data_IF_374964194793
#
_entry.id   IF_374964194793
#
_cell.length_a   1.000
_cell.length_b   1.000
_cell.length_c   1.000
_cell.angle_alpha   90.00
_cell.angle_beta   90.00
_cell.angle_gamma   90.00
#
_symmetry.space_group_name_H-M   'P 1'
#
loop_
_entity.id
_entity.type
_entity.pdbx_description
1 polymer ?
#
# COMPACT_ATOMS: atom_id res chain seq x y z
N UNK A 1 -42.75 -11.84 -3.19
CA UNK A 1 -42.16 -12.77 -3.69
C UNK A 1 -41.29 -13.11 -3.00
N UNK A 2 -40.81 -14.11 -2.39
CA UNK A 2 -39.68 -14.71 -1.49
C UNK A 2 -38.51 -14.62 -2.47
N UNK A 3 -37.27 -13.93 -1.83
CA UNK A 3 -36.21 -13.28 -2.33
C UNK A 3 -35.11 -14.69 -2.37
N UNK A 4 -35.27 -15.51 -3.18
CA UNK A 4 -34.67 -16.88 -2.98
C UNK A 4 -32.88 -16.41 -3.45
N UNK A 5 -32.46 -16.25 -2.07
CA UNK A 5 -31.02 -15.96 -1.21
C UNK A 5 -30.50 -17.39 -1.86
N UNK A 6 -29.77 -17.32 -3.21
CA UNK A 6 -28.48 -18.31 -3.62
C UNK A 6 -27.07 -18.16 -2.84
N UNK A 7 -26.67 -19.31 -1.92
CA UNK A 7 -25.29 -19.50 -1.22
C UNK A 7 -24.73 -20.63 -1.90
N UNK A 8 -23.53 -20.27 -2.27
CA UNK A 8 -22.11 -21.20 -2.39
C UNK A 8 -20.99 -20.99 -1.06
N UNK A 9 -20.82 -22.46 -0.95
CA UNK A 9 -19.60 -22.75 -0.16
C UNK A 9 -18.47 -23.55 -0.57
N UNK A 10 -17.43 -22.64 -0.58
CA UNK A 10 -15.86 -23.44 -1.45
C UNK A 10 -14.76 -23.78 0.36
N UNK A 11 -14.08 -25.11 -0.52
CA UNK A 11 -13.07 -24.77 0.68
C UNK A 11 -11.92 -25.28 0.51
N UNK A 12 -10.86 -24.95 0.46
CA UNK A 12 -9.49 -24.99 0.04
C UNK A 12 -8.01 -25.55 0.84
N UNK A 13 -7.69 -26.52 1.14
CA UNK A 13 -6.69 -27.05 1.81
C UNK A 13 -5.42 -26.07 0.68
N UNK A 14 -4.83 -25.99 1.89
CA UNK A 14 -3.50 -24.87 1.44
C UNK A 14 -2.53 -24.96 2.03
N UNK A 15 -0.91 -24.88 1.72
CA UNK A 15 -0.20 -25.59 2.00
C UNK A 15 1.06 -24.21 3.01
N UNK A 16 0.41 -22.49 2.95
CA UNK A 16 1.06 -22.09 3.64
C UNK A 16 0.34 -21.52 4.47
N UNK A 17 0.49 -20.61 5.33
CA UNK A 17 -0.03 -19.91 6.85
C UNK A 17 -0.58 -19.45 6.34
N UNK A 18 -1.97 -18.77 7.54
CA UNK A 18 -2.81 -17.72 7.49
C UNK A 18 -1.90 -16.36 7.08
N UNK A 19 -0.86 -16.45 7.77
CA UNK A 19 -0.04 -14.80 7.66
C UNK A 19 0.69 -14.82 6.04
N UNK A 20 0.86 -16.07 5.64
CA UNK A 20 1.95 -16.21 4.78
C UNK A 20 0.57 -15.97 2.78
N UNK A 21 -0.34 -16.73 3.73
CA UNK A 21 -1.31 -15.96 2.74
C UNK A 21 -2.02 -14.79 2.43
N UNK A 22 -2.17 -14.56 3.47
CA UNK A 22 -3.09 -12.95 3.54
C UNK A 22 -2.88 -11.77 2.73
N UNK A 23 -1.75 -11.14 3.09
CA UNK A 23 -1.23 -10.35 1.34
C UNK A 23 -1.68 -10.68 0.31
N UNK A 24 -2.03 -12.00 0.06
CA UNK A 24 -2.34 -12.66 -0.90
C UNK A 24 -3.96 -12.89 -1.56
N UNK A 25 -4.72 -12.95 -0.80
CA UNK A 25 -5.95 -13.17 -0.30
C UNK A 25 -6.57 -12.07 -0.30
N UNK A 26 -6.20 -11.43 0.42
CA UNK A 26 -6.51 -9.85 1.01
C UNK A 26 -6.64 -8.92 -0.10
N UNK A 27 -5.71 -9.14 -1.21
CA UNK A 27 -5.74 -7.90 -1.99
C UNK A 27 -7.09 -8.55 -2.82
N UNK A 28 -8.19 -7.79 -2.80
CA UNK A 28 -8.95 -8.17 -3.71
C UNK A 28 -9.49 -7.67 -5.00
N UNK A 29 -8.50 -6.36 -5.20
CA UNK A 29 -7.93 -5.90 -6.42
C UNK A 29 -7.42 -7.17 -7.43
N UNK A 30 -6.35 -7.41 -6.87
CA UNK A 30 -5.23 -8.53 -7.67
C UNK A 30 -6.29 -10.09 -7.27
N UNK A 31 -6.81 -10.80 -6.91
CA UNK A 31 -7.74 -11.39 -6.94
C UNK A 31 -8.87 -11.34 -7.74
N UNK A 32 -9.67 -10.14 -7.82
CA UNK A 32 -10.29 -10.20 -9.11
C UNK A 32 -10.10 -10.48 -10.69
N UNK A 33 -8.80 -9.44 -10.54
CA UNK A 33 -7.76 -9.56 -11.98
C UNK A 33 -7.46 -10.84 -12.11
N UNK A 34 -7.01 -11.27 -11.17
CA UNK A 34 -6.32 -12.94 -11.51
C UNK A 34 -7.06 -14.21 -11.94
N UNK A 35 -8.79 -13.87 -11.20
CA UNK A 35 -9.98 -14.78 -11.66
C UNK A 35 -10.62 -14.15 -12.59
N UNK A 36 -10.09 -12.97 -13.26
CA UNK A 36 -10.75 -12.76 -14.17
C UNK A 36 -12.23 -12.09 -14.17
N UNK A 37 -12.51 -11.49 -13.48
CA UNK A 37 -13.28 -11.01 -12.93
C UNK A 37 -12.99 -9.42 -14.09
N UNK A 38 -14.07 -8.74 -14.43
CA UNK A 38 -14.00 -7.92 -15.56
C UNK A 38 -13.48 -6.19 -14.91
N UNK A 39 -12.22 -5.45 -15.39
CA UNK A 39 -11.97 -4.83 -15.20
C UNK A 39 -13.64 -3.73 -14.91
N UNK A 40 -13.85 -2.92 -14.00
CA UNK A 40 -14.69 -1.94 -14.09
C UNK A 40 -14.40 -0.95 -14.98
N UNK A 41 -15.29 -1.63 -16.64
CA UNK A 41 -15.17 -0.34 -17.52
C UNK A 41 -14.50 1.41 -17.48
N UNK A 42 -15.68 1.82 -16.61
CA UNK A 42 -15.98 3.13 -16.49
C UNK A 42 -16.13 3.07 -14.24
N UNK A 43 -15.54 3.41 -13.93
CA UNK A 43 -15.92 4.23 -12.82
C UNK A 43 -16.04 5.47 -12.41
N UNK A 44 -17.06 5.60 -13.00
CA UNK A 44 -17.89 6.92 -13.32
C UNK A 44 -18.20 8.04 -12.47
N UNK A 45 -17.96 7.77 -10.91
CA UNK A 45 -17.79 7.88 -9.81
C UNK A 45 -17.96 7.14 -8.50
N UNK A 46 -17.08 6.76 -7.84
CA UNK A 46 -16.84 6.57 -6.56
C UNK A 46 -17.51 7.58 -5.50
N UNK A 47 -18.37 7.62 -5.32
CA UNK A 47 -18.95 8.79 -4.14
C UNK A 47 -18.86 7.83 -2.98
N UNK A 48 -18.06 8.14 -1.74
CA UNK A 48 -17.82 8.00 -0.29
C UNK A 48 -19.31 8.41 -0.01
N UNK A 49 -20.27 7.87 0.85
CA UNK A 49 -21.14 8.60 1.80
C UNK A 49 -20.70 8.99 2.93
N UNK A 50 -19.35 9.19 3.43
CA UNK A 50 -19.37 9.56 4.78
C UNK A 50 -19.18 8.40 5.76
N UNK A 51 -19.89 7.88 6.01
CA UNK A 51 -19.69 6.10 6.74
C UNK A 51 -19.17 5.10 6.20
N UNK A 52 -17.85 5.34 5.21
CA UNK A 52 -17.52 4.19 4.65
C UNK A 52 -18.05 3.49 3.54
N UNK A 53 -19.34 3.68 3.40
CA UNK A 53 -20.03 3.08 2.06
C UNK A 53 -19.41 3.89 1.05
N UNK A 54 -19.33 3.10 -0.24
CA UNK A 54 -19.32 3.45 -1.27
C UNK A 54 -20.39 3.57 -2.31
N UNK A 55 -20.99 4.38 -3.22
CA UNK A 55 -21.56 4.12 -4.49
C UNK A 55 -20.27 3.91 -5.64
N UNK A 56 -20.83 2.72 -6.30
CA UNK A 56 -20.53 2.23 -7.59
C UNK A 56 -21.02 1.92 -8.98
N UNK A 57 -20.57 2.67 -9.48
CA UNK A 57 -21.49 2.25 -10.94
C UNK A 57 -20.36 1.80 -11.97
N UNK A 58 -20.21 0.66 -12.56
CA UNK A 58 -19.63 0.04 -13.32
C UNK A 58 -20.54 -0.63 -14.53
N UNK A 59 -19.77 -0.73 -15.90
CA UNK A 59 -20.38 -1.79 -16.67
C UNK A 59 -20.01 -3.28 -16.92
N UNK A 60 -20.60 -3.98 -16.79
CA UNK A 60 -19.80 -5.55 -16.90
C UNK A 60 -20.79 -6.25 -17.93
N UNK A 61 -20.02 -7.05 -18.97
CA UNK A 61 -20.78 -8.05 -19.69
C UNK A 61 -21.95 -6.99 -20.55
N UNK A 62 -21.96 -5.31 -20.93
CA UNK A 62 -22.69 -5.24 -21.20
C UNK A 62 -24.00 -4.44 -20.64
N UNK A 63 -23.95 -5.07 -19.10
CA UNK A 63 -24.64 -4.68 -18.35
C UNK A 63 -24.31 -3.60 -17.47
N UNK A 64 -25.08 -2.75 -17.23
CA UNK A 64 -24.90 -1.73 -16.25
C UNK A 64 -25.17 -1.98 -14.46
N UNK A 65 -24.28 -2.16 -13.74
CA UNK A 65 -24.29 -2.36 -12.50
C UNK A 65 -24.04 -1.09 -11.29
N UNK A 66 -25.40 -0.73 -10.85
CA UNK A 66 -25.30 0.41 -9.54
C UNK A 66 -25.68 -0.23 -8.55
N UNK A 67 -24.18 -0.03 -7.40
CA UNK A 67 -24.60 -0.47 -6.57
C UNK A 67 -24.17 0.09 -4.98
N UNK A 68 -24.23 0.15 -3.55
CA UNK A 68 -23.79 0.29 -2.70
C UNK A 68 -22.67 -0.10 -2.05
N UNK A 69 -21.56 -0.39 -1.94
CA UNK A 69 -20.60 -1.18 -0.91
C UNK A 69 -20.61 -1.00 0.06
N UNK A 70 -21.02 -1.56 1.19
CA UNK A 70 -20.46 -1.40 2.69
C UNK A 70 -19.22 -1.80 2.58
N UNK A 71 -18.96 -0.87 4.05
CA UNK A 71 -17.01 -1.51 4.43
C UNK A 71 -16.68 -2.58 4.43
N UNK A 72 -15.76 -2.52 3.72
CA UNK A 72 -14.82 -3.76 4.72
C UNK A 72 -14.62 -4.27 5.54
N UNK A 73 -15.16 -5.51 6.17
CA UNK A 73 -14.65 -6.23 7.27
C UNK A 73 -13.66 -6.82 7.33
N UNK A 74 -12.82 -6.96 8.27
CA UNK A 74 -11.83 -7.74 7.96
C UNK A 74 -11.16 -7.99 9.26
N UNK A 75 -10.59 -9.32 9.77
CA UNK A 75 -9.54 -9.22 10.82
C UNK A 75 -8.34 -9.93 10.53
N UNK A 76 -7.22 -9.32 9.86
CA UNK A 76 -5.89 -9.78 9.30
C UNK A 76 -6.00 -11.03 10.76
N UNK A 77 -4.79 -12.01 10.28
CA UNK A 77 -4.80 -12.78 9.39
C UNK A 77 -6.05 -13.37 8.60
N UNK A 78 -6.82 -13.91 9.34
CA UNK A 78 -8.31 -14.75 9.74
C UNK A 78 -9.62 -14.57 8.62
N UNK A 79 -9.85 -13.18 8.48
CA UNK A 79 -11.24 -12.59 8.02
C UNK A 79 -11.33 -11.94 7.42
N UNK A 80 -11.42 -11.74 5.72
CA UNK A 80 -12.61 -10.58 5.12
C UNK A 80 -13.95 -10.73 4.57
N UNK A 81 -14.83 -9.74 4.82
CA UNK A 81 -16.16 -9.68 4.37
C UNK A 81 -16.35 -8.64 3.31
N UNK A 82 -17.35 -8.48 2.64
CA UNK A 82 -17.89 -7.07 2.32
C UNK A 82 -19.03 -7.85 1.52
N UNK A 83 -20.40 -6.67 1.43
CA UNK A 83 -21.89 -7.02 0.93
C UNK A 83 -22.11 -5.95 -0.08
N UNK A 84 -22.39 -5.95 -1.22
CA UNK A 84 -23.02 -4.93 -2.35
C UNK A 84 -24.72 -5.14 -2.20
N UNK A 85 -25.13 -4.10 -2.24
CA UNK A 85 -26.39 -3.90 -2.73
C UNK A 85 -26.65 -3.18 -3.77
N UNK A 86 -27.37 -3.65 -4.78
CA UNK A 86 -27.61 -3.44 -5.97
C UNK A 86 -28.35 -2.78 -6.54
N UNK A 87 -28.72 -2.03 -7.16
CA UNK A 87 -30.27 -1.04 -7.45
C UNK A 87 -30.23 -1.30 -9.27
N UNK A 88 -29.19 -1.28 -9.78
CA UNK A 88 -29.23 -2.05 -10.93
C UNK A 88 -28.58 -3.58 -11.62
N UNK A 89 -28.81 -4.23 -12.41
CA UNK A 89 -28.44 -5.70 -13.01
C UNK A 89 -29.43 -6.89 -12.45
N UNK A 90 -28.59 -8.20 -12.43
CA UNK A 90 -29.39 -8.86 -12.15
C UNK A 90 -29.50 -9.59 -10.85
N UNK A 91 -28.76 -9.41 -10.42
CA UNK A 91 -28.47 -9.59 -8.69
C UNK A 91 -28.42 -8.31 -7.53
N UNK A 92 -29.64 -8.20 -6.45
CA UNK A 92 -30.43 -7.44 -5.57
C UNK A 92 -29.10 -7.20 -4.79
N UNK A 93 -28.60 -8.33 -4.10
CA UNK A 93 -27.83 -8.40 -2.84
C UNK A 93 -26.50 -9.53 -3.11
N UNK A 94 -25.45 -9.03 -3.06
CA UNK A 94 -23.98 -9.89 -2.83
C UNK A 94 -23.33 -9.57 -1.42
N UNK A 95 -23.15 -10.33 -1.09
CA UNK A 95 -22.47 -11.05 0.01
C UNK A 95 -21.35 -12.09 -0.17
N UNK A 96 -19.62 -11.46 0.91
CA UNK A 96 -18.79 -12.23 0.25
C UNK A 96 -18.00 -12.87 1.87
N UNK A 97 -17.86 -13.85 2.05
CA UNK A 97 -16.62 -14.34 3.34
C UNK A 97 -15.77 -15.03 3.10
N UNK A 98 -14.61 -14.52 3.02
CA UNK A 98 -13.88 -15.30 3.40
C UNK A 98 -13.15 -15.52 4.79
N UNK A 99 -12.69 -17.01 5.05
CA UNK A 99 -12.13 -17.00 6.43
C UNK A 99 -10.90 -18.36 6.03
N UNK A 100 -10.08 -17.58 6.59
CA UNK A 100 -8.41 -18.28 6.59
C UNK A 100 -8.51 -19.00 7.96
N UNK A 101 -8.88 -20.48 8.38
CA UNK A 101 -8.06 -20.80 9.55
C UNK A 101 -6.88 -21.92 9.62
N UNK A 102 -6.33 -21.70 10.96
CA UNK A 102 -4.67 -22.66 10.55
C UNK A 102 -5.24 -23.88 11.05
N UNK A 103 -4.61 -24.78 10.20
CA UNK A 103 -4.61 -26.20 10.33
C UNK A 103 -3.97 -27.36 11.12
N UNK A 104 -4.17 -27.90 12.07
CA UNK A 104 -3.42 -29.03 13.37
C UNK A 104 -1.96 -29.27 12.58
N UNK A 105 -2.08 -30.09 11.39
CA UNK A 105 -1.30 -30.14 10.81
C UNK A 105 -0.40 -28.86 9.89
N UNK A 106 -0.51 -28.03 10.08
CA UNK A 106 0.07 -26.57 9.61
C UNK A 106 -0.66 -26.46 8.29
N UNK A 107 -0.26 -25.18 7.72
CA UNK A 107 -1.38 -24.61 6.55
C UNK A 107 -2.38 -23.96 6.83
N UNK A 108 -3.09 -23.94 5.76
CA UNK A 108 -4.49 -23.17 5.72
C UNK A 108 -5.78 -23.48 5.60
N UNK A 109 -6.97 -23.65 6.11
CA UNK A 109 -8.36 -24.00 5.18
C UNK A 109 -9.07 -22.49 4.76
N UNK A 110 -9.21 -22.68 3.80
CA UNK A 110 -9.59 -21.31 3.32
C UNK A 110 -11.05 -21.75 2.83
N UNK A 111 -11.86 -20.98 3.72
CA UNK A 111 -13.30 -20.72 3.35
C UNK A 111 -13.62 -19.80 2.85
N UNK A 112 -14.28 -19.96 1.42
CA UNK A 112 -14.89 -18.80 0.62
C UNK A 112 -16.73 -18.73 0.22
N UNK A 113 -17.53 -18.16 1.18
CA UNK A 113 -18.24 -18.14 0.93
C UNK A 113 -19.02 -16.68 0.35
N UNK A 114 -20.11 -17.35 -0.66
CA UNK A 114 -21.11 -16.09 -1.23
C UNK A 114 -22.58 -16.09 -1.60
N UNK A 115 -22.94 -15.26 -0.88
CA UNK A 115 -24.43 -15.24 -0.73
C UNK A 115 -25.07 -14.30 -1.73
N UNK A 116 -26.10 -14.43 -2.86
CA UNK A 116 -26.83 -13.66 -3.60
C UNK A 116 -27.98 -13.80 -3.65
N UNK A 117 -28.88 -12.87 -3.67
CA UNK A 117 -30.22 -12.31 -4.27
C UNK A 117 -30.44 -12.22 -5.86
N UNK A 118 -31.38 -12.99 -6.02
CA UNK A 118 -32.60 -12.66 -7.74
C UNK A 118 -32.66 -11.24 -7.63
N UNK A 119 -32.68 -9.70 -8.77
CA UNK A 119 -33.12 -8.89 -8.50
C UNK A 119 -34.74 -8.73 -10.02
N UNK A 120 -33.78 -9.69 -10.82
CA UNK A 120 -34.70 -10.07 -11.90
C UNK A 120 -34.97 -11.28 -12.90
N UNK A 121 -35.03 -11.77 -14.12
CA UNK A 121 -35.19 -12.62 -14.87
C UNK A 121 -33.63 -13.13 -15.29
N UNK A 122 -33.19 -12.18 -15.48
CA UNK A 122 -31.30 -12.25 -15.39
C UNK A 122 -30.42 -12.75 -14.95
N UNK A 123 -31.12 -12.65 -13.16
CA UNK A 123 -30.10 -13.79 -11.78
C UNK A 123 -30.87 -15.01 -12.23
N UNK A 124 -31.17 -15.58 -12.96
CA UNK A 124 -31.60 -16.69 -13.07
C UNK A 124 -30.02 -17.72 -13.48
N UNK A 125 -29.13 -16.71 -14.36
CA UNK A 125 -27.57 -17.34 -14.50
C UNK A 125 -26.99 -17.72 -13.26
N UNK A 126 -27.19 -16.57 -11.82
CA UNK A 126 -26.21 -16.59 -10.65
C UNK A 126 -25.69 -17.80 -10.56
N UNK A 127 -26.61 -19.15 -10.43
CA UNK A 127 -25.92 -20.44 -10.08
C UNK A 127 -24.99 -21.31 -10.60
N UNK A 128 -24.57 -20.92 -12.14
CA UNK A 128 -23.87 -21.44 -13.08
C UNK A 128 -22.78 -20.31 -13.09
N UNK A 129 -23.02 -18.84 -12.93
CA UNK A 129 -21.73 -18.02 -12.82
C UNK A 129 -20.92 -18.12 -12.02
N UNK A 130 -21.75 -17.83 -10.64
CA UNK A 130 -20.90 -18.55 -8.98
C UNK A 130 -20.64 -19.92 -8.94
N UNK A 131 -21.32 -20.58 -8.96
CA UNK A 131 -21.31 -22.10 -8.61
C UNK A 131 -20.56 -22.81 -9.54
N UNK A 132 -20.58 -22.27 -10.39
CA UNK A 132 -19.20 -23.47 -11.59
C UNK A 132 -18.11 -22.46 -12.50
N UNK A 133 -18.55 -21.44 -12.65
CA UNK A 133 -17.82 -20.62 -13.64
C UNK A 133 -16.34 -19.91 -12.84
N UNK A 134 -17.27 -19.10 -11.45
CA UNK A 134 -16.07 -18.46 -10.50
C UNK A 134 -15.53 -19.65 -9.50
N UNK A 135 -15.98 -20.80 -9.32
CA UNK A 135 -15.25 -21.95 -8.33
C UNK A 135 -13.96 -21.98 -9.05
N UNK A 136 -14.17 -23.08 -10.84
CA UNK A 136 -12.82 -23.31 -11.13
C UNK A 136 -11.81 -21.91 -11.58
N UNK A 137 -12.39 -20.79 -11.87
CA UNK A 137 -10.94 -19.30 -11.35
C UNK A 137 -10.50 -19.28 -10.18
N UNK A 138 -11.31 -19.43 -9.23
CA UNK A 138 -11.11 -19.22 -7.90
C UNK A 138 -10.11 -20.09 -7.12
N UNK A 139 -9.92 -21.06 -7.38
CA UNK A 139 -9.36 -22.68 -7.25
C UNK A 139 -8.02 -22.41 -7.90
N UNK A 140 -8.18 -22.45 -9.60
CA UNK A 140 -6.85 -21.49 -10.18
C UNK A 140 -5.82 -20.75 -9.32
N UNK A 141 -6.89 -18.88 -8.95
CA UNK A 141 -6.21 -18.44 -8.37
C UNK A 141 -5.76 -18.51 -6.92
N UNK A 142 -6.20 -19.25 -5.90
CA UNK A 142 -5.75 -19.50 -4.45
C UNK A 142 -4.57 -20.52 -4.56
N UNK A 143 -4.94 -21.45 -5.62
CA UNK A 143 -3.43 -22.49 -6.09
C UNK A 143 -2.35 -21.58 -6.14
N UNK A 144 -2.27 -20.70 -7.02
CA UNK A 144 -1.30 -20.17 -7.33
C UNK A 144 -0.90 -19.11 -6.47
N UNK A 145 -1.41 -18.97 -5.49
CA UNK A 145 -1.34 -17.53 -3.65
C UNK A 145 -0.53 -18.74 -3.57
N UNK A 146 -1.46 -19.85 -3.01
CA UNK A 146 -0.44 -20.73 -2.07
C UNK A 146 1.02 -21.71 -2.49
N UNK A 147 1.21 -21.70 -3.47
CA UNK A 147 2.53 -21.94 -4.28
C UNK A 147 3.76 -20.51 -4.26
N UNK A 148 2.74 -19.67 -4.18
CA UNK A 148 4.13 -18.57 -4.31
C UNK A 148 4.39 -17.97 -2.50
N UNK A 149 3.41 -18.06 -1.95
CA UNK A 149 3.36 -18.00 -0.42
C UNK A 149 4.60 -18.66 -0.25
N UNK A 150 4.45 -20.05 -0.03
CA UNK A 150 5.70 -21.30 0.25
C UNK A 150 6.76 -20.89 -0.14
N UNK A 151 6.92 -19.94 -1.57
CA UNK A 151 8.26 -20.03 -2.12
C UNK A 151 8.72 -18.96 -1.71
N UNK A 152 7.95 -18.12 -0.96
CA UNK A 152 8.28 -16.65 -0.21
C UNK A 152 8.38 -15.52 -1.14
N UNK A 153 7.98 -15.62 -2.92
CA UNK A 153 7.51 -14.60 -3.97
C UNK A 153 6.29 -14.06 -4.39
N UNK A 154 5.37 -13.66 -3.22
CA UNK A 154 4.33 -13.28 -3.60
C UNK A 154 4.10 -11.85 -4.02
N UNK A 155 5.38 -11.41 -4.96
CA UNK A 155 5.26 -10.45 -5.69
C UNK A 155 5.43 -10.79 -7.17
N UNK A 156 6.02 -12.13 -7.10
CA UNK A 156 5.88 -12.82 -9.08
C UNK A 156 4.83 -13.17 -8.94
N UNK A 157 3.45 -13.29 -8.51
CA UNK A 157 2.78 -13.61 -8.32
C UNK A 157 1.17 -12.90 -9.62
N UNK A 158 2.14 -12.98 -10.58
CA UNK A 158 1.14 -12.57 -11.87
C UNK A 158 0.02 -14.19 -12.27
N UNK A 159 -1.21 -13.61 -12.74
CA UNK A 159 -1.78 -14.80 -13.06
C UNK A 159 -1.86 -14.39 -14.56
N UNK A 160 -1.47 -13.02 -15.28
CA UNK A 160 -1.51 -12.28 -16.08
C UNK A 160 0.02 -12.59 -16.87
N UNK A 161 0.25 -12.20 -18.11
CA UNK A 161 1.55 -12.66 -18.82
C UNK A 161 1.95 -11.01 -18.41
N UNK A 162 3.00 -10.54 -17.89
CA UNK A 162 3.47 -8.61 -17.67
C UNK A 162 3.36 -8.31 -19.59
N UNK A 163 3.20 -7.11 -19.48
CA UNK A 163 3.27 -6.48 -20.78
C UNK A 163 3.98 -5.56 -20.85
N UNK A 164 5.26 -5.78 -21.78
CA UNK A 164 6.55 -5.05 -21.74
C UNK A 164 6.21 -4.56 -22.95
N UNK A 165 7.14 -3.68 -23.03
CA UNK A 165 6.92 -2.90 -24.44
C UNK A 165 7.89 -3.19 -25.30
N UNK A 166 7.81 -3.52 -26.63
CA UNK A 166 8.53 -3.78 -27.68
C UNK A 166 10.21 -3.65 -27.53
N UNK A 167 10.24 -2.39 -27.10
CA UNK A 167 11.77 -1.89 -26.34
C UNK A 167 12.76 -2.25 -25.06
N UNK A 168 11.57 -3.05 -24.62
CA UNK A 168 12.25 -3.12 -23.36
C UNK A 168 13.36 -4.05 -22.89
N UNK A 169 13.74 -4.58 -23.62
CA UNK A 169 15.29 -4.91 -23.49
C UNK A 169 16.16 -4.31 -24.39
N UNK A 170 16.09 -3.47 -25.50
CA UNK A 170 17.03 -2.65 -25.79
C UNK A 170 17.51 -1.48 -24.37
N UNK A 171 15.99 -0.69 -24.10
CA UNK A 171 16.32 0.21 -23.43
C UNK A 171 17.06 -0.42 -22.29
N UNK A 172 16.73 -1.68 -21.73
CA UNK A 172 17.45 -2.13 -20.84
C UNK A 172 18.82 -2.81 -20.32
N UNK A 173 19.10 -2.90 -21.88
CA UNK A 173 20.58 -2.99 -22.34
C UNK A 173 21.58 -1.60 -22.68
N UNK A 174 20.79 -0.46 -22.97
CA UNK A 174 20.95 0.56 -23.23
C UNK A 174 21.26 1.15 -21.88
N UNK A 175 20.41 1.15 -20.79
CA UNK A 175 20.68 1.94 -19.37
C UNK A 175 21.68 1.01 -18.87
N UNK A 176 22.27 -0.46 -19.11
CA UNK A 176 23.18 -1.36 -18.48
C UNK A 176 24.59 -0.61 -18.87
N UNK A 177 24.74 -0.18 -20.29
CA UNK A 177 25.93 0.28 -20.57
C UNK A 177 26.11 1.92 -20.47
N UNK A 178 25.04 2.33 -20.09
CA UNK A 178 25.17 3.89 -19.57
C UNK A 178 25.25 4.17 -18.15
N UNK A 179 25.50 3.23 -17.70
CA UNK A 179 25.16 3.20 -16.18
C UNK A 179 26.53 4.07 -15.65
N UNK A 180 27.52 3.64 -16.00
CA UNK A 180 29.05 4.79 -15.91
C UNK A 180 28.69 6.38 -16.36
N UNK A 181 28.02 6.43 -17.34
CA UNK A 181 27.98 7.92 -17.71
C UNK A 181 26.97 8.73 -16.74
N UNK A 182 26.28 8.44 -16.55
CA UNK A 182 25.16 9.11 -15.45
C UNK A 182 26.16 9.49 -14.00
N UNK A 183 25.71 10.91 -13.34
CA UNK A 183 26.08 10.88 -12.22
C UNK A 183 25.71 9.96 -11.14
N UNK A 184 26.76 9.75 -10.29
CA UNK A 184 26.26 8.53 -9.50
C UNK A 184 26.26 7.45 -9.34
N UNK A 185 25.99 6.97 -11.40
CA UNK A 185 26.02 5.78 -11.26
C UNK A 185 26.98 4.55 -11.09
N UNK A 186 28.15 5.21 -11.68
CA UNK A 186 29.62 4.72 -11.13
C UNK A 186 29.47 3.85 -9.70
N UNK A 187 29.03 4.32 -8.76
CA UNK A 187 28.38 3.56 -7.36
C UNK A 187 27.45 2.98 -7.36
N UNK A 188 26.54 2.73 -8.00
CA UNK A 188 25.60 1.73 -8.67
C UNK A 188 26.11 0.49 -8.51
N UNK A 189 26.04 -0.78 -8.07
CA UNK A 189 26.11 -2.20 -8.35
C UNK A 189 25.49 -2.06 -9.45
N UNK A 190 26.21 -2.52 -10.49
CA UNK A 190 25.28 -3.40 -12.51
C UNK A 190 24.86 -4.31 -11.76
N UNK A 191 24.63 -5.65 -10.37
CA UNK A 191 24.11 -6.70 -10.63
C UNK A 191 22.53 -6.15 -9.51
N UNK A 192 22.72 -4.81 -9.09
CA UNK A 192 21.32 -4.46 -8.18
C UNK A 192 20.38 -3.62 -9.62
N UNK A 193 21.12 -3.08 -10.57
CA UNK A 193 20.17 -2.92 -11.48
C UNK A 193 19.75 -4.24 -12.27
N UNK A 194 20.70 -5.01 -12.51
CA UNK A 194 19.85 -6.46 -13.31
C UNK A 194 18.90 -7.00 -12.09
N UNK A 195 18.93 -6.95 -11.06
CA UNK A 195 17.76 -7.15 -10.02
C UNK A 195 16.50 -6.29 -10.09
N UNK A 196 16.68 -5.11 -10.35
CA UNK A 196 16.04 -4.16 -10.72
C UNK A 196 15.18 -4.44 -12.30
N UNK A 197 15.74 -4.59 -13.26
CA UNK A 197 15.79 -5.06 -14.25
C UNK A 197 14.46 -6.39 -14.70
N UNK A 198 15.15 -6.92 -13.70
CA UNK A 198 14.50 -8.61 -13.96
C UNK A 198 13.07 -8.43 -12.89
N UNK A 199 12.83 -7.81 -11.88
CA UNK A 199 11.54 -7.36 -11.28
C UNK A 199 10.76 -6.66 -12.30
N UNK A 200 11.16 -5.44 -13.18
CA UNK A 200 10.47 -4.96 -13.74
C UNK A 200 9.66 -6.10 -14.80
N UNK A 201 10.65 -7.14 -15.24
CA UNK A 201 10.15 -8.07 -16.42
C UNK A 201 9.13 -9.19 -16.01
N UNK A 202 9.44 -9.29 -14.36
CA UNK A 202 8.43 -10.53 -13.75
C UNK A 202 7.76 -10.20 -13.11
N UNK A 203 7.68 -8.99 -12.29
CA UNK A 203 6.78 -8.62 -11.21
C UNK A 203 5.81 -8.54 -11.41
N UNK A 204 4.22 -8.95 -10.56
CA UNK A 204 2.99 -8.52 -11.09
C UNK A 204 2.71 -7.05 -11.83
N UNK A 205 1.96 -6.55 -12.47
CA UNK A 205 1.30 -5.14 -12.81
C UNK A 205 1.44 -4.40 -11.50
N UNK A 206 0.85 -4.79 -10.43
CA UNK A 206 0.55 -4.44 -9.04
C UNK A 206 1.54 -4.09 -8.02
N UNK A 207 2.25 -4.77 -8.57
CA UNK A 207 3.71 -4.45 -7.98
C UNK A 207 4.39 -3.63 -8.60
N UNK A 208 4.46 -3.33 -9.45
CA UNK A 208 5.35 -2.55 -10.22
C UNK A 208 4.21 -1.29 -10.71
N UNK A 209 3.33 -1.27 -10.46
CA UNK A 209 2.40 -0.16 -10.36
C UNK A 209 2.99 1.41 -9.47
N UNK A 210 3.57 0.70 -8.16
CA UNK A 210 4.01 1.78 -7.23
C UNK A 210 5.19 1.30 -6.71
N UNK A 211 6.37 1.34 -7.18
CA UNK A 211 7.53 0.87 -6.49
C UNK A 211 7.86 1.83 -5.62
N UNK A 212 8.01 1.05 -4.11
CA UNK A 212 8.83 1.98 -3.02
C UNK A 212 9.87 1.14 -2.77
N UNK A 213 11.30 2.31 -3.26
CA UNK A 213 12.53 1.75 -3.11
C UNK A 213 12.64 0.91 -1.64
N UNK A 214 12.44 1.04 -0.27
CA UNK A 214 12.53 0.78 1.09
C UNK A 214 11.84 -0.61 1.04
N UNK A 215 10.60 -0.56 0.56
CA UNK A 215 9.88 -1.49 1.00
C UNK A 215 10.60 -2.61 -0.63
N UNK A 216 11.41 -2.78 -1.17
CA UNK A 216 11.89 -3.54 -2.09
C UNK A 216 13.12 -3.78 -1.48
N UNK A 217 14.24 -3.11 -0.89
CA UNK A 217 14.85 -3.26 -0.16
C UNK A 217 14.87 -4.20 0.70
N UNK A 218 14.11 -3.93 1.68
CA UNK A 218 13.23 -5.05 3.56
C UNK A 218 13.66 -6.53 2.85
N UNK A 219 12.91 -6.03 1.49
CA UNK A 219 12.32 -7.69 0.93
C UNK A 219 13.92 -8.42 0.22
N UNK A 220 14.73 -7.98 -0.37
CA UNK A 220 15.73 -8.09 -1.30
C UNK A 220 17.06 -7.95 -0.02
N UNK A 221 17.17 -7.74 0.84
CA UNK A 221 17.91 -7.73 2.19
C UNK A 221 19.16 -7.03 1.68
N UNK A 222 18.86 -5.98 1.08
CA UNK A 222 19.65 -5.09 0.64
C UNK A 222 19.49 -3.68 1.19
N UNK A 223 20.91 -2.76 1.55
CA UNK A 223 20.77 -1.27 2.50
C UNK A 223 20.07 -0.05 1.54
N UNK A 224 18.85 0.08 2.21
CA UNK A 224 17.70 1.03 1.72
C UNK A 224 18.16 2.03 0.84
N UNK A 225 19.52 2.59 1.06
CA UNK A 225 19.81 3.94 0.19
C UNK A 225 20.61 3.03 -1.03
N UNK A 226 21.43 2.09 -0.97
CA UNK A 226 21.19 1.51 -2.58
C UNK A 226 19.98 1.21 -3.62
N UNK A 227 19.40 0.93 -3.05
CA UNK A 227 17.90 0.94 -3.71
C UNK A 227 17.43 2.21 -4.40
N UNK A 228 17.09 2.86 -3.26
CA UNK A 228 17.08 4.68 -3.42
C UNK A 228 17.74 4.92 -4.59
N UNK A 229 18.89 5.13 -4.73
CA UNK A 229 19.88 5.32 -5.64
C UNK A 229 20.11 4.86 -7.10
N UNK A 230 19.72 3.53 -6.68
CA UNK A 230 19.52 2.99 -8.39
C UNK A 230 18.45 3.37 -8.74
N UNK A 231 17.00 3.18 -8.15
CA UNK A 231 16.47 3.15 -8.55
C UNK A 231 15.84 5.05 -9.51
N UNK A 232 16.96 6.26 -8.46
CA UNK A 232 17.01 7.21 -9.14
C UNK A 232 17.68 7.47 -9.89
N UNK A 233 19.15 6.61 -10.64
CA UNK A 233 19.68 6.28 -11.73
C UNK A 233 18.76 5.58 -12.80
N UNK A 234 18.51 4.68 -12.36
CA UNK A 234 17.34 3.40 -13.62
C UNK A 234 16.05 4.75 -13.69
N UNK A 235 15.94 5.87 -12.98
CA UNK A 235 14.69 6.69 -13.61
C UNK A 235 15.56 7.85 -14.60
N UNK A 236 16.74 8.16 -14.09
CA UNK A 236 17.67 9.47 -15.66
C UNK A 236 18.14 7.90 -16.46
N UNK A 237 18.21 7.09 -16.71
CA UNK A 237 18.95 6.06 -17.48
C UNK A 237 17.21 5.50 -18.46
N UNK A 238 15.86 6.07 -17.91
CA UNK A 238 14.59 5.98 -18.86
C UNK A 238 14.45 4.42 -18.50
N UNK A 239 14.75 3.66 -17.29
CA UNK A 239 13.88 2.43 -16.97
C UNK A 239 13.12 2.73 -16.31
N UNK A 240 12.58 3.64 -15.32
CA UNK A 240 11.82 4.41 -14.56
C UNK A 240 11.65 5.46 -14.29
N UNK A 241 10.35 5.90 -13.86
CA UNK A 241 9.57 7.14 -13.91
C UNK A 241 9.74 7.42 -12.09
N UNK A 242 9.68 8.62 -11.20
CA UNK A 242 8.90 8.98 -10.10
C UNK A 242 7.82 9.70 -10.42
N UNK A 243 7.17 9.79 -8.95
CA UNK A 243 5.95 10.62 -9.26
C UNK A 243 5.91 11.17 -7.10
N UNK A 244 5.23 11.92 -7.29
CA UNK A 244 5.31 12.54 -5.59
C UNK A 244 4.00 12.57 -5.23
N UNK A 245 4.02 11.50 -4.37
CA UNK A 245 2.38 10.86 -3.68
C UNK A 245 2.09 12.24 -1.92
N UNK A 246 1.24 13.05 -2.52
CA UNK A 246 0.77 13.23 -1.21
C UNK A 246 -0.33 11.95 -0.56
N UNK A 247 0.19 12.15 0.67
CA UNK A 247 -0.48 11.24 1.35
C UNK A 247 -1.60 11.28 2.56
N UNK A 248 -2.87 10.82 2.76
CA UNK A 248 -3.71 10.77 3.73
C UNK A 248 -2.92 10.32 5.05
N UNK A 249 -3.01 10.89 6.21
CA UNK A 249 -2.19 10.35 7.04
C UNK A 249 -2.96 9.34 8.26
N UNK A 250 -4.43 9.07 7.71
CA UNK A 250 -4.94 8.46 8.07
C UNK A 250 -5.10 7.21 7.42
N UNK A 251 -5.61 6.79 6.27
CA UNK A 251 -5.44 5.76 5.10
C UNK A 251 -4.18 5.78 4.35
N UNK A 252 -3.09 6.92 4.38
CA UNK A 252 -2.29 6.23 3.70
C UNK A 252 -1.94 6.30 2.47
N UNK A 253 -3.27 6.38 1.82
CA UNK A 253 -3.64 6.67 0.31
C UNK A 253 -3.09 7.97 -0.33
N UNK A 254 -2.65 8.10 -1.75
CA UNK A 254 -2.53 8.97 -2.17
C UNK A 254 -3.55 9.89 -2.66
N UNK A 255 -3.82 11.45 -2.51
CA UNK A 255 -4.77 12.36 -2.97
C UNK A 255 -4.34 13.07 -3.55
N UNK A 256 -3.30 13.70 -3.90
CA UNK A 256 -2.44 13.81 -4.84
C UNK A 256 -1.50 13.11 -5.33
N UNK A 257 -1.31 13.63 -6.60
CA UNK A 257 -0.23 12.85 -7.32
C UNK A 257 0.52 13.75 -8.22
N UNK A 258 1.90 14.10 -8.63
CA UNK A 258 2.52 14.51 -9.66
C UNK A 258 3.79 14.24 -9.64
N UNK A 259 3.79 14.52 -11.29
CA UNK A 259 5.27 14.22 -11.44
C UNK A 259 6.38 14.85 -11.11
N UNK A 260 6.09 16.21 -10.58
CA UNK A 260 7.03 17.36 -10.35
C UNK A 260 6.16 17.73 -9.07
N UNK A 261 7.64 17.93 -8.33
CA UNK A 261 7.81 18.12 -6.53
C UNK A 261 6.60 20.01 -6.24
N UNK A 262 7.07 20.80 -7.18
CA UNK A 262 7.18 21.97 -7.60
C UNK A 262 5.07 22.25 -7.73
N UNK A 263 4.44 20.94 -8.49
CA UNK A 263 2.83 21.16 -8.98
C UNK A 263 1.95 20.22 -7.28
N UNK A 264 2.79 19.79 -6.43
CA UNK A 264 2.36 19.41 -5.52
C UNK A 264 1.57 19.92 -4.78
N UNK A 265 0.17 19.82 -4.70
CA UNK A 265 -0.85 20.64 -3.86
C UNK A 265 0.00 20.73 -2.23
N UNK A 266 -0.39 22.21 -1.49
CA UNK A 266 0.00 22.09 -0.15
C UNK A 266 -0.96 21.53 0.67
N UNK A 267 -2.18 21.71 0.20
CA UNK A 267 -3.71 20.94 1.16
C UNK A 267 -4.21 19.83 0.11
N UNK A 268 -4.71 19.31 0.81
CA UNK A 268 -5.44 17.82 0.31
C UNK A 268 -6.94 17.77 0.96
N UNK A 269 -7.84 17.48 0.76
CA UNK A 269 -8.99 16.63 1.28
C UNK A 269 -9.17 15.51 0.92
N UNK A 270 -9.27 14.44 2.07
CA UNK A 270 -9.38 12.99 1.77
C UNK A 270 -11.11 12.35 2.09
N UNK A 271 -11.94 12.36 1.19
CA UNK A 271 -13.40 12.04 1.11
C UNK A 271 -13.59 11.08 1.88
N UNK A 272 -12.49 9.90 1.81
CA UNK A 272 -12.96 8.78 2.49
C UNK A 272 -12.56 8.87 4.07
N UNK A 273 -11.65 9.76 4.56
CA UNK A 273 -11.75 9.90 5.81
C UNK A 273 -12.18 11.52 6.81
N UNK A 274 -12.70 12.23 5.95
CA UNK A 274 -12.88 13.40 6.12
C UNK A 274 -12.45 14.15 6.83
N UNK A 275 -11.16 14.32 6.35
CA UNK A 275 -9.95 15.06 6.82
C UNK A 275 -9.66 15.73 5.78
N UNK A 276 -8.58 17.37 6.11
CA UNK A 276 -8.04 18.17 5.41
C UNK A 276 -6.54 18.00 5.95
N UNK A 277 -5.36 17.69 5.08
CA UNK A 277 -4.50 17.85 5.79
C UNK A 277 -3.43 18.35 4.54
N UNK A 278 -2.14 19.41 5.38
CA UNK A 278 -1.78 19.84 4.53
C UNK A 278 -0.19 19.24 4.47
N UNK A 279 0.58 19.36 3.41
CA UNK A 279 1.47 18.92 2.71
C UNK A 279 2.68 18.87 3.14
N UNK A 280 3.54 17.63 3.76
CA UNK A 280 4.61 17.77 5.10
C UNK A 280 5.91 16.74 4.42
N UNK A 281 6.72 17.42 3.90
CA UNK A 281 7.77 16.42 3.68
C UNK A 281 8.62 15.57 3.72
N UNK A 282 8.49 15.73 5.40
CA UNK A 282 8.85 14.86 6.13
C UNK A 282 7.82 13.54 6.55
N UNK A 283 6.29 13.80 6.45
CA UNK A 283 5.26 12.88 7.08
C UNK A 283 4.66 12.40 5.79
N UNK A 284 4.29 13.31 5.40
CA UNK A 284 3.00 12.60 3.91
C UNK A 284 3.45 12.80 2.77
N UNK A 285 4.71 13.76 1.94
CA UNK A 285 5.28 14.02 1.02
C UNK A 285 5.61 12.42 0.66
N UNK A 286 5.75 11.48 -0.21
CA UNK A 286 6.59 10.30 -0.83
C UNK A 286 6.67 10.47 -2.28
N UNK A 287 8.23 10.08 -2.44
CA UNK A 287 8.34 9.65 -3.92
C UNK A 287 8.23 7.83 -4.11
N UNK A 288 7.57 8.17 -5.08
CA UNK A 288 7.23 6.19 -5.61
C UNK A 288 8.12 5.79 -7.03
N UNK A 289 8.19 5.00 -7.88
CA UNK A 289 8.52 4.76 -8.47
C UNK A 289 7.52 3.68 -9.63
N UNK A 290 7.55 4.17 -10.65
CA UNK A 290 6.98 2.99 -11.58
C UNK A 290 7.61 3.08 -13.22
N UNK A 291 7.67 1.54 -13.83
CA UNK A 291 8.14 1.63 -15.01
C UNK A 291 7.90 2.66 -15.61
N UNK A 292 8.93 3.10 -16.40
CA UNK A 292 8.44 3.93 -17.70
C UNK A 292 8.00 2.62 -18.70
N UNK A 293 7.21 3.91 -19.66
CA UNK A 293 6.19 3.03 -20.38
C UNK A 293 6.62 2.70 -21.93
N UNK A 294 7.88 3.08 -21.81
CA UNK A 294 9.01 2.55 -23.16
C UNK A 294 9.55 0.80 -22.53
N UNK A 295 9.38 0.73 -21.51
CA UNK A 295 9.73 -0.61 -20.70
C UNK A 295 9.15 -1.55 -20.43
N UNK A 296 7.79 -0.89 -20.05
CA UNK A 296 6.55 -1.42 -19.62
C UNK A 296 5.25 -1.10 -19.28
N UNK A 297 4.35 -1.90 -20.06
CA UNK A 297 2.78 -0.82 -19.65
C UNK A 297 2.18 -1.92 -18.84
N UNK A 298 1.87 -0.83 -17.48
CA UNK A 298 0.69 -1.01 -16.32
C UNK A 298 -0.32 -0.40 -16.44
N UNK A 299 -1.30 -1.61 -16.07
CA UNK A 299 -2.39 -1.13 -16.12
C UNK A 299 -3.13 -1.35 -14.93
N UNK A 300 -3.02 0.18 -14.66
CA UNK A 300 -3.44 0.92 -13.22
C UNK A 300 -5.33 0.06 -12.97
N UNK A 301 -5.64 -0.58 -13.49
CA UNK A 301 -7.48 -0.73 -13.39
C UNK A 301 -7.42 -1.24 -11.83
N UNK A 302 -8.81 -0.42 -11.72
CA UNK A 302 -9.21 -0.94 -10.38
C UNK A 302 -10.32 -1.37 -10.28
N UNK A 303 -10.43 -3.21 -9.97
CA UNK A 303 -11.66 -4.03 -9.82
C UNK A 303 -11.94 -3.84 -8.55
N UNK A 304 -11.46 -3.73 -7.27
CA UNK A 304 -12.35 -3.61 -6.29
C UNK A 304 -12.08 -2.68 -4.92
N UNK A 305 -12.68 -1.42 -4.65
CA UNK A 305 -12.28 -0.48 -3.62
C UNK A 305 -12.17 -0.65 -2.38
N UNK A 306 -11.79 -0.28 -1.67
CA UNK A 306 -11.71 -0.50 -0.10
C UNK A 306 -11.29 -1.69 0.07
N UNK A 307 -10.43 -2.83 -0.24
CA UNK A 307 -9.72 -4.05 -0.26
C UNK A 307 -8.70 -3.67 1.02
N UNK A 308 -8.49 -4.92 1.75
CA UNK A 308 -7.77 -4.87 2.63
C UNK A 308 -6.39 -4.17 2.40
N UNK A 309 -6.28 -5.21 1.49
CA UNK A 309 -4.32 -4.95 0.66
C UNK A 309 -4.33 -3.65 0.22
N UNK A 310 -5.50 -2.32 0.85
CA UNK A 310 -4.68 -1.05 0.01
C UNK A 310 -4.60 -0.06 1.51
N UNK A 311 -4.39 -0.80 2.02
CA UNK A 311 -4.91 -0.05 3.70
C UNK A 311 -4.07 -1.22 4.68
N UNK A 312 -2.74 -1.79 4.21
CA UNK A 312 -1.93 -2.55 5.15
C UNK A 312 -2.03 -2.84 7.12
N UNK A 313 -1.95 -0.99 6.67
CA UNK A 313 -1.56 -0.82 8.22
C UNK A 313 -2.91 -0.84 9.28
N UNK A 314 -3.93 -1.06 8.58
CA UNK A 314 -5.22 -1.81 9.26
C UNK A 314 -5.75 -3.12 9.66
N UNK A 315 -4.85 -3.17 11.22
CA UNK A 315 -5.64 -5.19 11.28
C UNK A 315 -6.56 -5.38 11.34
N UNK A 316 -7.55 -4.59 11.77
CA UNK A 316 -9.32 -4.87 11.99
C UNK A 316 -9.68 -3.40 11.31
N UNK A 317 -11.22 -3.80 10.95
CA UNK A 317 -12.16 -2.84 10.57
C UNK A 317 -13.23 -3.63 10.69
N UNK A 318 -14.42 -2.75 10.99
CA UNK A 318 -15.36 -3.54 11.76
C UNK A 318 -16.56 -2.21 11.44
N UNK A 319 -17.32 -2.94 11.38
CA UNK A 319 -19.06 -1.65 11.90
C UNK A 319 -19.25 -2.53 12.90
N UNK A 320 -19.81 -1.74 13.94
CA UNK A 320 -20.56 -1.94 15.32
C UNK A 320 -21.74 -1.06 15.56
N UNK A 321 -22.82 -1.99 15.62
CA UNK A 321 -24.19 -1.45 15.89
C UNK A 321 -24.05 -0.36 17.68
N UNK A 322 -24.76 0.48 18.18
CA UNK A 322 -25.01 0.76 19.31
C UNK A 322 -25.15 -0.63 20.31
N UNK A 323 -24.20 -0.57 21.36
CA UNK A 323 -24.08 -0.96 22.56
C UNK A 323 -23.56 -2.42 21.58
N UNK A 324 -22.67 -2.62 20.55
CA UNK A 324 -22.21 -4.03 20.36
C UNK A 324 -20.96 -3.66 20.80
N UNK A 325 -20.06 -4.76 20.94
CA UNK A 325 -18.41 -4.99 21.12
C UNK A 325 -18.27 -6.04 20.71
N UNK A 326 -17.16 -5.56 19.72
CA UNK A 326 -15.91 -6.65 18.60
C UNK A 326 -14.37 -6.62 19.57
N UNK A 327 -14.01 -7.60 19.46
CA UNK A 327 -12.96 -8.83 20.16
C UNK A 327 -11.90 -7.93 19.22
N UNK A 328 -11.15 -7.57 19.12
CA UNK A 328 -9.62 -7.37 18.27
C UNK A 328 -8.78 -8.10 18.66
N UNK A 329 -7.77 -8.87 18.23
CA UNK A 329 -6.69 -9.05 18.71
C UNK A 329 -5.50 -9.13 17.99
N UNK A 330 -4.76 -8.01 17.78
CA UNK A 330 -3.45 -7.33 17.58
C UNK A 330 -2.42 -8.59 16.58
N UNK A 331 -2.16 -8.98 16.12
CA UNK A 331 -1.49 -9.92 15.34
C UNK A 331 0.00 -10.07 15.68
N UNK A 332 1.08 -9.12 15.91
CA UNK A 332 2.09 -8.51 16.33
C UNK A 332 2.05 -7.59 17.81
N UNK A 333 3.29 -8.02 18.54
CA UNK A 333 4.04 -6.88 19.11
C UNK A 333 3.86 -5.79 18.70
N UNK A 334 3.65 -4.40 19.36
CA UNK A 334 3.60 -2.99 19.03
C UNK A 334 2.98 -2.40 19.35
N UNK A 335 2.47 -0.83 18.61
CA UNK A 335 2.09 0.13 18.92
C UNK A 335 0.60 0.37 17.68
N UNK A 336 -0.45 0.24 18.32
CA UNK A 336 -1.82 0.18 17.67
C UNK A 336 -2.51 1.64 17.85
N UNK A 337 -3.20 2.11 17.10
CA UNK A 337 -4.41 3.09 16.75
C UNK A 337 -5.67 2.52 16.71
N UNK A 338 -6.68 3.07 17.88
CA UNK A 338 -7.62 2.50 18.02
C UNK A 338 -8.55 3.26 17.53
N UNK A 339 -9.45 3.88 16.23
CA UNK A 339 -10.16 4.95 16.20
C UNK A 339 -11.35 4.75 15.58
N UNK A 340 -12.46 5.68 15.22
CA UNK A 340 -14.10 5.75 14.37
C UNK A 340 -13.26 6.33 13.14
N UNK A 341 -13.82 5.58 12.07
CA UNK A 341 -13.87 7.03 11.12
C UNK A 341 -14.26 8.08 10.99
N UNK A 342 -16.07 8.26 11.36
CA UNK A 342 -16.94 8.94 11.69
C UNK A 342 -16.69 10.37 12.47
N UNK A 343 -15.77 9.96 13.47
CA UNK A 343 -15.81 11.01 14.86
C UNK A 343 -13.57 11.05 14.85
N UNK A 344 -13.33 12.36 15.00
CA UNK A 344 -12.47 12.37 15.68
C UNK A 344 -12.15 11.85 17.17
N UNK A 345 -10.52 12.00 17.38
CA UNK A 345 -10.10 10.88 18.90
C UNK A 345 -10.04 9.93 17.74
N UNK A 346 -8.79 9.29 18.89
CA UNK A 346 -7.69 7.65 18.86
C UNK A 346 -7.46 7.20 20.08
N UNK A 347 -7.58 6.01 20.56
CA UNK A 347 -6.71 5.74 21.74
C UNK A 347 -5.57 4.45 21.18
N UNK A 348 -4.76 4.83 21.62
CA UNK A 348 -2.84 4.08 21.57
C UNK A 348 -2.93 2.78 22.74
N UNK A 349 -2.95 1.53 21.50
CA UNK A 349 -2.95 0.15 22.64
C UNK A 349 -1.27 -0.05 21.94
N UNK A 350 -0.41 -0.26 22.85
CA UNK A 350 0.72 -1.22 23.08
C UNK A 350 0.85 -2.37 23.33
N UNK A 351 1.32 -3.21 22.67
CA UNK A 351 1.30 -4.60 22.52
C UNK A 351 2.42 -4.95 22.95
N UNK A 352 3.06 -5.75 24.19
CA UNK A 352 4.27 -5.50 24.37
C UNK A 352 4.19 -6.97 25.68
N UNK A 353 5.55 -7.40 25.94
CA UNK A 353 5.45 -8.71 26.72
C UNK A 353 5.18 -8.10 28.65
N UNK A 354 4.75 -7.40 28.72
CA UNK A 354 4.46 -6.79 30.25
C UNK A 354 3.48 -6.30 30.22
N UNK A 355 2.58 -6.46 29.06
CA UNK A 355 1.02 -6.04 29.21
C UNK A 355 0.39 -6.46 29.76
N UNK A 356 -1.09 -6.43 30.09
CA UNK A 356 -1.93 -7.48 30.51
C UNK A 356 -2.74 -8.46 29.47
N UNK A 357 -3.25 -9.85 30.25
CA UNK A 357 -3.77 -10.37 29.08
C UNK A 357 -5.35 -9.76 28.82
N UNK A 358 -5.83 -9.26 30.13
CA UNK A 358 -7.35 -8.88 30.34
C UNK A 358 -7.18 -7.97 29.79
N UNK A 359 -7.58 -6.62 29.48
CA UNK A 359 -7.56 -5.81 28.74
C UNK A 359 -9.04 -5.36 28.96
N UNK A 360 -8.85 -3.83 29.60
CA UNK A 360 -10.27 -3.52 29.47
C UNK A 360 -10.81 -2.70 28.62
N UNK A 361 -12.32 -2.89 28.72
CA UNK A 361 -13.29 -2.71 27.38
C UNK A 361 -12.90 -1.23 26.60
N UNK A 362 -12.04 -0.85 25.96
CA UNK A 362 -12.22 0.26 24.78
C UNK A 362 -13.28 0.72 24.33
N UNK A 363 -13.96 2.21 24.80
CA UNK A 363 -15.70 2.55 24.84
C UNK A 363 -15.36 3.53 23.26
N UNK A 364 -16.31 3.29 22.10
CA UNK A 364 -16.29 4.75 21.46
C UNK A 364 -17.58 4.88 21.27
N UNK A 365 -17.81 5.98 20.50
CA UNK A 365 -16.90 7.01 20.55
C UNK A 365 -15.90 7.71 20.99
N UNK A 366 -14.90 7.95 21.04
CA UNK A 366 -13.96 8.20 22.23
C UNK A 366 -13.77 9.80 22.40
N UNK A 367 -14.51 10.54 23.68
CA UNK A 367 -15.19 11.37 23.85
C UNK A 367 -14.22 12.65 23.91
N UNK A 368 -12.95 12.34 24.01
CA UNK A 368 -11.67 13.39 24.38
C UNK A 368 -10.32 12.55 23.05
N UNK A 369 -9.38 13.77 23.33
CA UNK A 369 -7.96 12.81 22.86
C UNK A 369 -7.44 12.30 24.31
N UNK A 370 -8.17 11.47 24.17
CA UNK A 370 -7.97 9.92 25.35
C UNK A 370 -6.58 9.00 24.67
N UNK A 371 -5.44 9.88 25.25
CA UNK A 371 -4.42 8.67 25.12
C UNK A 371 -4.48 8.21 26.56
N UNK A 372 -5.95 7.13 26.18
CA UNK A 372 -5.24 6.06 27.31
C UNK A 372 -4.61 4.68 26.09
N UNK A 373 -3.12 4.83 27.10
CA UNK A 373 -1.93 3.79 26.21
C UNK A 373 -2.75 2.39 27.54
N UNK A 374 -3.14 1.81 26.42
CA UNK A 374 -3.53 0.21 26.71
C UNK A 374 -2.73 -0.74 26.49
N UNK A 375 -1.97 -1.15 27.88
CA UNK A 375 -1.10 -2.02 27.29
C UNK A 375 -1.45 -3.78 27.49
N UNK A 376 -1.07 -4.34 26.53
CA UNK A 376 -1.45 -5.58 26.22
C UNK A 376 -0.68 -6.67 26.22
N UNK A 377 -0.55 -7.73 26.39
CA UNK A 377 0.45 -8.87 26.33
C UNK A 377 0.06 -9.38 24.44
N UNK A 378 0.98 -10.06 24.56
CA UNK A 378 0.65 -10.72 23.16
C UNK A 378 0.04 -11.65 22.83
N UNK A 379 -1.30 -11.72 22.60
CA UNK A 379 -2.54 -12.59 22.12
C UNK A 379 -3.28 -12.27 22.82
N UNK A 380 -3.41 -10.98 23.99
CA UNK A 380 -4.51 -10.57 24.15
C UNK A 380 -5.71 -9.67 22.99
N UNK A 381 -6.73 -10.08 23.64
CA UNK A 381 -7.87 -9.68 23.46
C UNK A 381 -8.06 -7.90 23.53
N UNK A 382 -8.47 -7.16 22.68
CA UNK A 382 -8.82 -5.76 22.99
C UNK A 382 -10.44 -5.67 22.94
N UNK A 383 -11.52 -5.38 23.86
CA UNK A 383 -12.61 -5.53 23.32
C UNK A 383 -12.98 -4.00 23.07
N UNK A 384 -13.68 -3.83 22.23
CA UNK A 384 -14.29 -2.35 21.20
C UNK A 384 -15.53 -2.44 21.76
N UNK A 385 -16.11 -1.55 22.55
CA UNK A 385 -17.50 -1.49 21.85
C UNK A 385 -18.05 0.23 22.02
N UNK A 386 -19.02 0.35 20.91
CA UNK A 386 -19.82 1.63 20.36
C UNK A 386 -20.60 1.28 21.90
N UNK A 387 -20.12 2.88 22.69
CA UNK A 387 -21.44 3.24 23.26
C UNK A 387 -22.44 4.28 22.98
N UNK A 388 -21.80 4.96 21.67
CA UNK A 388 -22.77 5.19 21.29
C UNK A 388 -24.15 5.29 20.72
N UNK A 389 -24.62 6.29 20.41
CA UNK A 389 -26.08 5.86 19.30
C UNK A 389 -26.71 5.77 17.85
N UNK A 390 -25.14 5.56 17.68
CA UNK A 390 -25.41 5.50 15.82
C UNK A 390 -23.77 4.15 15.27
N UNK A 391 -24.68 3.78 14.58
CA UNK A 391 -23.41 2.86 13.89
C UNK A 391 -22.26 3.12 13.65
N UNK A 392 -20.77 2.45 13.83
CA UNK A 392 -19.70 2.88 13.52
C UNK A 392 -18.87 2.38 12.91
N UNK A 393 -17.82 2.82 12.26
CA UNK A 393 -16.76 2.20 11.45
C UNK A 393 -15.64 1.96 12.64
N UNK A 394 -15.22 1.23 12.94
CA UNK A 394 -14.03 0.97 14.24
C UNK A 394 -12.73 0.18 13.15
N UNK A 395 -11.84 1.18 12.98
CA UNK A 395 -10.67 0.78 13.00
C UNK A 395 -9.49 0.74 13.84
N UNK A 396 -8.66 -0.67 13.76
CA UNK A 396 -7.45 -0.33 14.10
C UNK A 396 -5.92 -0.81 13.64
N UNK A 397 -5.52 0.28 13.83
CA UNK A 397 -4.23 0.22 12.97
C UNK A 397 -2.71 0.43 13.65
N UNK A 398 -1.78 0.12 12.82
CA UNK A 398 -0.18 0.01 13.16
C UNK A 398 0.10 1.16 13.13
N UNK A 399 0.28 1.77 14.49
CA UNK A 399 1.28 2.96 14.29
C UNK A 399 2.54 2.79 14.47
N UNK A 400 3.36 1.99 14.69
CA UNK A 400 4.68 1.84 14.20
C UNK A 400 5.09 1.65 12.79
N UNK A 401 5.48 2.28 12.02
CA UNK A 401 5.34 2.02 10.60
C UNK A 401 6.55 1.04 10.41
N UNK A 402 6.21 0.09 9.18
CA UNK A 402 7.73 -0.41 8.66
C UNK A 402 8.30 0.59 7.35
N UNK A 403 9.09 1.49 8.16
CA UNK A 403 9.11 2.93 7.42
C UNK A 403 9.78 2.74 5.96
N UNK A 404 8.78 2.54 4.92
CA UNK A 404 8.90 1.77 3.70
C UNK A 404 8.85 3.20 2.79
N UNK A 405 8.26 4.41 3.10
CA UNK A 405 7.96 5.20 2.02
C UNK A 405 9.40 6.12 2.20
N UNK A 406 9.63 7.10 1.24
CA UNK A 406 10.52 7.71 0.98
C UNK A 406 10.22 9.19 1.03
N UNK A 407 10.57 9.52 1.78
CA UNK A 407 10.11 10.78 2.39
C UNK A 407 10.38 12.34 1.54
N UNK A 408 10.00 13.40 0.98
CA UNK A 408 10.26 14.41 0.56
C UNK A 408 11.48 14.78 1.28
N UNK A 409 11.48 15.07 2.34
CA UNK A 409 12.76 15.75 3.16
C UNK A 409 13.83 14.93 2.89
N UNK A 410 13.84 13.22 3.12
CA UNK A 410 14.93 12.87 2.65
C UNK A 410 15.31 12.48 0.95
N UNK A 411 14.75 12.39 0.48
CA UNK A 411 15.29 12.90 -1.20
C UNK A 411 15.76 14.28 -1.47
N UNK A 412 15.05 15.32 -0.70
CA UNK A 412 15.29 16.33 -1.34
C UNK A 412 17.18 16.73 -0.49
N UNK A 413 17.45 16.41 0.50
CA UNK A 413 18.33 16.53 1.19
C UNK A 413 19.67 15.36 0.70
N UNK A 414 19.09 14.33 -0.08
CA UNK A 414 20.24 13.43 -1.18
C UNK A 414 21.15 14.17 -1.97
N UNK A 415 22.15 14.16 -1.99
CA UNK A 415 22.85 14.89 -2.72
C UNK A 415 22.32 14.33 -4.44
N UNK A 416 22.41 12.94 -4.52
CA UNK A 416 22.46 12.03 -5.50
C UNK A 416 21.29 12.72 -6.60
N UNK A 417 20.53 12.80 -5.78
CA UNK A 417 18.87 13.60 -6.47
C UNK A 417 18.93 14.79 -6.60
N UNK A 418 19.46 15.77 -6.18
CA UNK A 418 19.98 17.17 -6.55
C UNK A 418 20.89 17.39 -7.80
N UNK A 419 21.54 16.20 -8.16
CA UNK A 419 22.42 16.17 -9.28
C UNK A 419 21.82 15.94 -10.07
N UNK A 420 20.91 14.75 -10.39
CA UNK A 420 20.04 14.07 -11.18
C UNK A 420 18.97 14.87 -11.74
N UNK A 421 18.49 15.71 -10.89
CA UNK A 421 17.08 16.16 -10.44
C UNK A 421 16.75 17.63 -9.88
N UNK A 422 17.79 18.61 -10.81
CA UNK A 422 18.12 20.28 -10.10
C UNK A 422 16.43 20.78 -10.62
N UNK A 423 16.35 20.21 -11.22
CA UNK A 423 14.73 20.96 -11.59
C UNK A 423 13.43 20.40 -11.14
N UNK A 424 13.76 19.58 -9.86
CA UNK A 424 12.82 19.66 -9.16
C UNK A 424 13.09 20.38 -8.26
N UNK A 425 13.80 20.96 -7.85
CA UNK A 425 13.67 22.26 -6.79
C UNK A 425 12.64 23.43 -6.39
N UNK A 426 12.41 23.09 -4.99
CA UNK A 426 11.47 24.45 -4.76
C UNK A 426 11.19 25.48 -5.34
N UNK A 427 10.06 26.49 -6.02
CA UNK A 427 10.44 27.84 -6.48
C UNK A 427 10.67 28.78 -5.85
N UNK A 428 11.49 29.89 -5.70
CA UNK A 428 11.49 30.92 -4.94
C UNK A 428 9.83 31.66 -4.47
N UNK A 429 9.28 31.71 -2.94
CA UNK A 429 8.06 31.44 -2.68
C UNK A 429 7.02 31.01 -2.37
N UNK A 430 7.45 29.26 -2.63
CA UNK A 430 6.76 28.39 -2.21
C UNK A 430 7.05 27.87 -0.99
N UNK A 431 6.01 27.40 0.25
CA UNK A 431 6.60 27.13 1.48
C UNK A 431 5.41 25.66 1.58
N UNK A 432 6.39 24.82 1.90
CA UNK A 432 6.18 23.46 1.97
C UNK A 432 6.91 22.90 3.22
N UNK A 433 5.85 22.54 4.46
CA UNK A 433 6.78 22.23 5.40
C UNK A 433 7.88 20.85 5.49
N UNK A 434 9.01 21.01 5.77
CA UNK A 434 9.63 20.07 6.16
C UNK A 434 9.87 19.39 7.31
N UNK A 435 9.55 19.67 8.44
CA UNK A 435 9.75 19.11 9.66
C UNK A 435 11.09 19.77 10.20
N UNK A 436 11.98 18.79 10.47
CA UNK A 436 13.20 19.05 11.16
C UNK A 436 14.30 18.75 10.22
N UNK A 437 15.28 19.29 9.90
CA UNK A 437 16.58 18.75 9.04
C UNK A 437 17.65 19.89 9.65
N UNK A 438 18.75 18.72 9.89
CA UNK A 438 20.14 18.74 9.98
C UNK A 438 21.15 19.22 8.92
N UNK A 439 21.67 20.90 8.68
CA UNK A 439 22.43 20.69 7.36
C UNK A 439 23.61 20.66 8.79
N UNK A 440 24.69 20.14 7.82
CA UNK A 440 25.79 20.34 8.24
C UNK A 440 26.70 21.47 7.33
N UNK A 441 27.48 22.59 7.93
CA UNK A 441 28.48 23.48 7.18
C UNK A 441 29.40 23.04 7.16
N UNK A 442 30.42 22.67 6.53
CA UNK A 442 31.74 22.84 6.45
C UNK A 442 32.41 23.66 5.72
N UNK A 443 33.39 24.39 6.33
CA UNK A 443 34.48 25.37 5.68
C UNK A 443 35.48 25.46 6.03
N UNK A 444 36.44 25.86 5.38
CA UNK A 444 38.04 26.04 5.39
C UNK A 444 38.68 27.14 5.60
N UNK A 445 38.66 27.28 7.67
CA UNK A 445 38.98 28.86 7.34
C UNK A 445 40.20 29.42 6.64
N UNK A 446 40.66 30.16 6.67
CA UNK A 446 41.99 31.13 6.31
C UNK A 446 42.35 30.33 4.98
N UNK A 447 41.59 29.24 3.91
CA UNK A 447 42.09 28.72 2.66
C UNK A 447 43.16 29.28 1.75
N UNK A 448 43.05 30.44 1.88
CA UNK A 448 43.92 31.50 0.77
C UNK A 448 44.84 31.72 1.58
N UNK A 449 45.41 31.83 2.58
CA UNK A 449 46.21 31.74 3.45
C UNK A 449 46.84 30.24 2.84
N UNK A 450 46.29 29.34 3.38
CA UNK A 450 47.02 27.95 3.47
C UNK A 450 47.73 27.54 2.06
N UNK A 451 46.82 27.76 0.90
CA UNK A 451 47.52 28.55 -0.40
C UNK A 451 48.38 28.66 -0.53
N UNK A 452 48.80 30.13 -0.36
CA UNK A 452 49.92 30.48 -0.09
C UNK A 452 51.13 30.38 0.57
N UNK A 453 50.97 29.53 2.14
CA UNK A 453 51.98 29.14 2.94
C UNK A 453 52.66 27.74 2.18
N UNK A 454 51.76 27.05 1.60
CA UNK A 454 52.29 25.40 1.21
C UNK A 454 52.27 24.99 -0.10
N UNK A 455 51.43 26.06 -0.75
CA UNK A 455 51.53 25.89 -2.27
C UNK A 455 50.58 25.43 -2.99
N UNK A 456 50.07 25.44 -3.89
CA UNK A 456 48.99 24.86 -4.72
C UNK A 456 48.91 23.38 -4.02
N UNK A 457 49.56 22.62 -4.81
CA UNK A 457 49.44 21.44 -4.75
C UNK A 457 49.37 20.70 -3.69
N UNK A 458 50.15 20.66 -2.75
CA UNK A 458 49.92 20.37 -1.16
C UNK A 458 48.89 20.89 -0.76
N UNK A 459 47.97 22.38 -0.93
CA UNK A 459 47.36 22.87 -0.13
C UNK A 459 45.75 22.13 -0.81
N UNK A 460 45.77 21.71 -2.34
CA UNK A 460 44.97 21.28 -2.78
C UNK A 460 44.56 19.63 -2.21
N UNK A 461 45.43 19.11 -2.14
CA UNK A 461 45.66 17.75 -1.69
C UNK A 461 45.27 18.07 0.03
N UNK A 462 45.47 18.67 0.69
CA UNK A 462 44.84 18.22 1.76
C UNK A 462 43.45 19.17 2.00
N UNK A 463 43.01 20.18 1.37
CA UNK A 463 41.49 20.32 1.04
C UNK A 463 41.08 18.91 0.68
N UNK A 464 41.16 18.09 -0.37
CA UNK A 464 40.70 16.82 -0.57
C UNK A 464 40.76 15.92 0.37
N UNK A 465 41.66 15.57 1.70
CA UNK A 465 42.07 15.24 2.30
C UNK A 465 41.04 15.36 3.27
N UNK A 466 40.78 16.35 3.92
CA UNK A 466 39.30 16.99 4.54
C UNK A 466 37.86 16.73 3.45
N UNK A 467 37.19 16.64 2.33
CA UNK A 467 36.26 15.92 2.11
C UNK A 467 36.28 14.87 2.29
N UNK A 468 37.70 13.77 2.50
CA UNK A 468 37.48 12.27 2.10
C UNK A 468 37.39 11.58 4.07
N UNK A 469 37.62 12.91 4.96
CA UNK A 469 37.19 12.99 6.03
C UNK A 469 35.52 12.58 6.41
N UNK A 470 34.89 14.13 5.46
CA UNK A 470 33.41 14.36 5.77
C UNK A 470 32.88 13.16 4.95
N UNK A 471 33.34 12.31 3.95
CA UNK A 471 32.92 10.98 3.34
C UNK A 471 32.48 9.72 4.02
N UNK A 472 33.82 9.41 5.22
CA UNK A 472 33.47 8.43 6.07
C UNK A 472 32.82 8.81 6.96
#
# INVERSE_FOLDING_TARGET
MADHEYHERWVWELQASPEQLWPLVADTNRFDRDSGVPAADLVTDGELLGDGRVRVRVRQYGVTLDYVQDPFVWDEPRRFGVTRHFSSGPIGRLRILAELDERPDGGTTLTYQVWATRRNALGLSIPIQIGQILRRRFDKAFRTFDALAVAGTPELASGSTPTLARTADERIAAARAGLTGVPGGSSVDPALLDRLADHLRRADDVAVARLRPYALADRWCLPRRDVLEAALVATRLGLLRFRWDVLCPQCRIAKATDDHLVEVPTAIHCDACGIDTTANLARNVELTFAPAPTVRLVDPDEYCIGNPAATPHVVHQGLLAPGETATVVPPEPGRYRVRCLERPGAITATVADDGAMDVETVSVPIVAEATADVTAAPGATIPVRNDGADEVLVLVERVAWGDDAVTGAEVIALQRFRDLFADEALRPGERIEVGTTTIVFTDLCDSTALYQRIGDAVAFGRVLDHFDVLRR
#
